data_IF_295288737760
#
_entry.id   IF_295288737760
#
_cell.length_a   1.000
_cell.length_b   1.000
_cell.length_c   1.000
_cell.angle_alpha   90.00
_cell.angle_beta   90.00
_cell.angle_gamma   90.00
#
_symmetry.space_group_name_H-M   'P 1'
#
loop_
_entity.id
_entity.type
_entity.pdbx_description
1 polymer ?
#
# COMPACT_ATOMS: atom_id res chain seq x y z
N UNK A 1 4.07 -2.58 -10.46
CA UNK A 1 2.91 -3.18 -9.34
C UNK A 1 1.91 -3.19 -9.59
N UNK A 2 0.62 -3.55 -8.89
CA UNK A 2 -0.45 -3.73 -8.50
C UNK A 2 -0.73 -2.49 -7.66
N UNK A 3 -2.53 -1.75 -8.23
CA UNK A 3 -2.93 -1.13 -7.54
C UNK A 3 -3.95 -0.94 -6.93
N UNK A 4 -4.67 -1.33 -5.81
CA UNK A 4 -5.89 -1.07 -5.51
C UNK A 4 -6.41 -0.26 -4.71
N UNK A 5 -7.79 0.32 -4.79
CA UNK A 5 -8.22 1.86 -3.91
C UNK A 5 -9.67 1.13 -3.41
N UNK A 6 -9.62 1.08 -2.43
CA UNK A 6 -10.58 0.60 -1.56
C UNK A 6 -11.67 1.53 -1.57
N UNK A 7 -11.16 3.11 -1.43
CA UNK A 7 -12.75 4.08 -1.43
C UNK A 7 -12.00 4.79 -2.86
N UNK A 8 -13.05 6.31 -2.97
CA UNK A 8 -12.73 6.75 -3.88
C UNK A 8 -12.67 7.85 -3.56
N UNK A 9 -11.49 8.64 -3.66
CA UNK A 9 -10.69 9.79 -3.59
C UNK A 9 -11.12 11.06 -4.66
N UNK A 10 -11.48 12.31 -3.99
CA UNK A 10 -11.60 13.61 -4.84
C UNK A 10 -10.66 14.02 -4.76
N UNK A 11 -9.74 15.19 -6.32
CA UNK A 11 -8.63 15.84 -6.01
C UNK A 11 -8.57 16.51 -4.87
N UNK A 12 -10.00 17.26 -4.82
CA UNK A 12 -10.23 18.49 -3.71
C UNK A 12 -9.63 18.07 -2.22
N UNK A 13 -9.49 16.82 -2.04
CA UNK A 13 -9.35 16.02 -0.70
C UNK A 13 -7.85 15.83 -0.40
N UNK A 14 -7.73 15.45 -1.58
CA UNK A 14 -5.80 15.09 -1.72
C UNK A 14 -4.99 16.05 -1.58
N UNK A 15 -5.31 17.11 -2.03
CA UNK A 15 -4.12 18.35 -2.21
C UNK A 15 -3.28 18.69 -1.36
N UNK A 16 -3.49 18.89 0.27
CA UNK A 16 -2.90 19.10 1.08
C UNK A 16 -2.84 18.01 2.48
N UNK A 17 -3.69 16.62 2.02
CA UNK A 17 -3.39 15.58 3.16
C UNK A 17 -2.10 15.17 2.94
N UNK A 18 -1.80 14.99 3.86
CA UNK A 18 -0.30 14.17 4.64
C UNK A 18 -0.64 12.92 4.30
N UNK A 19 0.53 12.28 3.68
CA UNK A 19 0.50 10.58 3.65
C UNK A 19 1.31 10.07 4.40
N UNK A 20 0.48 8.94 4.71
CA UNK A 20 0.88 7.56 5.82
C UNK A 20 1.84 6.36 4.71
N UNK A 21 2.58 5.95 4.84
CA UNK A 21 3.00 4.70 3.50
C UNK A 21 2.96 3.82 4.91
N UNK A 22 2.71 2.49 4.96
CA UNK A 22 2.31 1.57 5.93
C UNK A 22 3.11 0.27 5.30
N UNK A 23 3.99 -0.43 5.67
CA UNK A 23 3.86 -2.16 5.64
C UNK A 23 2.59 -2.24 6.08
N UNK A 24 2.87 -4.17 5.10
CA UNK A 24 1.60 -4.97 5.46
C UNK A 24 1.78 -5.68 6.06
N UNK A 25 2.82 -7.12 5.86
CA UNK A 25 3.14 -8.02 6.89
C UNK A 25 4.17 -7.21 7.94
N UNK A 26 3.79 -7.76 8.80
CA UNK A 26 4.42 -7.46 10.48
C UNK A 26 4.33 -5.47 10.66
N UNK A 27 3.43 -5.02 10.18
CA UNK A 27 3.01 -4.14 10.41
C UNK A 27 1.35 -3.63 10.91
N UNK A 28 0.48 -4.36 9.72
CA UNK A 28 -0.81 -4.26 9.88
C UNK A 28 -1.45 -5.97 10.17
N UNK A 29 -0.78 -6.53 9.73
CA UNK A 29 -1.37 -7.88 10.31
C UNK A 29 0.28 -8.80 10.68
N UNK A 30 -0.23 -9.86 11.10
CA UNK A 30 0.95 -11.13 11.70
C UNK A 30 1.69 -11.47 9.87
N UNK A 31 3.04 -11.24 10.09
CA UNK A 31 3.83 -11.81 9.26
C UNK A 31 4.03 -13.52 9.15
N UNK A 32 3.58 -14.41 8.40
CA UNK A 32 4.44 -16.20 8.66
C UNK A 32 4.95 -16.51 7.65
N UNK A 33 5.30 -17.35 7.93
CA UNK A 33 6.29 -17.94 7.44
C UNK A 33 5.66 -18.82 6.22
N UNK A 34 5.29 -18.63 4.89
CA UNK A 34 5.22 -19.33 4.14
C UNK A 34 3.61 -18.18 3.03
N UNK A 35 3.90 -16.63 4.08
CA UNK A 35 3.25 -15.97 3.19
C UNK A 35 1.86 -15.94 3.96
N UNK A 36 1.14 -14.81 3.90
CA UNK A 36 -0.45 -14.66 4.03
C UNK A 36 -1.24 -15.36 2.59
N UNK A 37 -1.20 -16.71 2.41
CA UNK A 37 -1.85 -16.84 1.18
C UNK A 37 -3.87 -17.56 1.13
N UNK A 38 -4.32 -16.67 2.16
CA UNK A 38 -5.76 -16.71 1.66
C UNK A 38 -6.44 -15.83 2.13
N UNK A 39 -7.52 -15.17 2.37
CA UNK A 39 -8.12 -14.11 2.78
C UNK A 39 -8.40 -14.73 4.61
N UNK A 40 -8.54 -15.71 5.28
CA UNK A 40 -8.87 -16.40 6.33
C UNK A 40 -7.35 -16.32 6.98
N UNK A 41 -6.49 -16.17 6.63
CA UNK A 41 -5.10 -16.29 7.38
C UNK A 41 -4.68 -14.71 7.84
N UNK A 42 -5.69 -13.77 7.30
CA UNK A 42 -5.49 -12.79 7.88
C UNK A 42 -5.63 -12.10 9.30
N UNK A 43 -4.45 -11.82 10.20
CA UNK A 43 -5.07 -11.53 11.12
C UNK A 43 -4.38 -10.15 11.36
N UNK A 44 -4.62 -9.31 11.42
CA UNK A 44 -4.36 -7.76 12.42
C UNK A 44 -3.83 -7.59 13.64
N UNK A 45 -2.63 -7.06 13.37
CA UNK A 45 -1.74 -6.92 14.69
C UNK A 45 -2.16 -5.81 15.44
N UNK A 46 -1.96 -6.52 17.15
CA UNK A 46 -2.97 -5.31 18.10
C UNK A 46 -2.37 -4.04 17.89
N UNK A 47 -3.36 -2.89 17.61
CA UNK A 47 -3.14 -1.59 17.77
C UNK A 47 -3.08 -1.16 16.41
N UNK A 48 -2.66 -2.18 15.71
CA UNK A 48 -2.48 -1.81 14.14
C UNK A 48 -4.32 -0.87 13.24
N UNK A 49 -5.03 -1.34 14.18
CA UNK A 49 -6.48 -0.84 13.39
C UNK A 49 -6.43 0.80 13.96
N UNK A 50 -6.22 0.65 15.51
CA UNK A 50 -6.15 2.08 16.50
C UNK A 50 -5.20 3.06 15.54
N UNK A 51 -4.00 2.62 15.05
CA UNK A 51 -3.26 3.46 14.45
C UNK A 51 -3.54 3.93 13.36
N UNK A 52 -4.04 3.10 12.72
CA UNK A 52 -4.78 3.82 11.09
C UNK A 52 -5.56 4.41 11.67
N UNK A 53 -6.52 4.22 12.38
CA UNK A 53 -7.75 5.20 12.52
C UNK A 53 -7.29 6.64 13.10
N UNK A 54 -6.45 6.66 13.98
CA UNK A 54 -5.69 7.98 14.83
C UNK A 54 -5.23 8.86 13.35
N UNK A 55 -4.54 7.95 12.33
CA UNK A 55 -3.75 8.78 11.03
C UNK A 55 -5.07 9.31 10.23
N UNK A 56 -6.14 8.41 10.13
CA UNK A 56 -6.96 9.39 9.48
C UNK A 56 -7.93 10.30 10.04
N UNK A 57 -7.76 10.39 11.99
CA UNK A 57 -8.29 11.62 12.21
C UNK A 57 -7.69 12.37 12.40
N UNK A 58 -6.20 12.23 11.96
CA UNK A 58 -4.93 13.20 12.20
C UNK A 58 -5.27 13.58 10.62
N UNK A 59 -6.02 13.07 9.50
CA UNK A 59 -5.71 13.85 8.07
C UNK A 59 -5.24 13.34 7.12
N UNK A 60 -4.23 12.40 7.60
CA UNK A 60 -3.81 11.47 6.84
C UNK A 60 -4.30 10.52 5.85
N UNK A 61 -3.99 10.84 4.35
CA UNK A 61 -3.58 9.37 3.67
C UNK A 61 -3.57 8.19 4.05
N UNK A 62 -4.20 7.14 4.19
CA UNK A 62 -3.16 5.96 4.61
C UNK A 62 -2.87 5.06 2.94
N UNK A 63 -2.03 4.94 2.57
CA UNK A 63 -1.60 3.80 1.53
C UNK A 63 -0.47 2.97 2.46
N UNK A 64 -0.93 1.87 1.80
CA UNK A 64 0.14 0.15 2.02
C UNK A 64 0.82 -0.18 0.90
N UNK A 65 1.85 -0.01 0.99
CA UNK A 65 3.21 -0.44 -0.08
C UNK A 65 3.54 -2.34 0.32
N UNK A 66 3.46 -2.90 0.31
CA UNK A 66 3.72 -4.09 -0.14
C UNK A 66 4.52 -5.40 -1.01
N UNK A 67 5.94 -6.39 -0.19
CA UNK A 67 6.01 -7.06 -1.45
C UNK A 67 5.75 -8.28 -1.27
N UNK A 68 4.78 -8.74 -2.42
CA UNK A 68 3.85 -9.77 -2.46
C UNK A 68 4.63 -10.88 -3.46
N UNK A 69 5.97 -11.78 -3.41
CA UNK A 69 6.31 -12.49 -4.55
C UNK A 69 5.77 -13.61 -4.67
N UNK A 70 5.11 -14.00 -3.95
CA UNK A 70 3.80 -15.26 -4.26
C UNK A 70 3.03 -15.33 -5.47
N UNK A 71 2.70 -14.01 -5.95
CA UNK A 71 2.30 -14.15 -7.46
C UNK A 71 3.03 -14.20 -8.45
N UNK A 72 4.56 -13.88 -8.60
CA UNK A 72 5.29 -14.28 -9.30
C UNK A 72 5.84 -15.58 -9.14
N UNK A 73 5.93 -16.37 -8.11
CA UNK A 73 6.28 -17.78 -7.45
C UNK A 73 4.59 -18.48 -8.24
N UNK A 74 3.86 -17.77 -8.76
CA UNK A 74 2.42 -18.84 -9.27
C UNK A 74 1.76 -19.12 -8.00
N UNK A 75 1.94 -18.88 -7.00
CA UNK A 75 1.20 -19.78 -5.67
C UNK A 75 -0.39 -18.90 -5.65
N UNK A 76 -0.72 -18.02 -6.00
CA UNK A 76 -1.62 -17.38 -6.31
C UNK A 76 -1.98 -15.94 -7.28
N UNK A 77 -2.66 -15.31 -7.78
CA UNK A 77 -2.70 -14.33 -8.36
C UNK A 77 -3.59 -13.25 -8.05
N UNK A 78 -3.55 -12.05 -8.70
CA UNK A 78 -4.22 -10.81 -8.61
C UNK A 78 -5.18 -10.73 -7.72
N UNK A 79 -6.53 -11.70 -8.47
CA UNK A 79 -7.74 -12.17 -7.78
C UNK A 79 -7.69 -12.59 -6.09
N UNK A 80 -6.35 -12.89 -5.66
CA UNK A 80 -6.67 -13.30 -4.34
C UNK A 80 -5.98 -12.28 -3.28
N UNK A 81 -4.97 -11.85 -4.40
CA UNK A 81 -4.54 -10.29 -3.35
C UNK A 81 -5.61 -9.71 -3.12
N UNK A 82 -6.57 -9.28 -4.44
CA UNK A 82 -7.58 -8.50 -3.87
C UNK A 82 -8.76 -8.79 -2.47
N UNK A 83 -8.76 -10.52 -2.23
CA UNK A 83 -9.55 -10.68 -1.29
C UNK A 83 -8.73 -10.55 0.05
N UNK A 84 -7.30 -11.01 -0.05
CA UNK A 84 -6.62 -10.70 1.01
C UNK A 84 -6.95 -9.49 1.59
N UNK A 85 -6.34 -8.17 0.48
CA UNK A 85 -6.63 -6.75 0.94
C UNK A 85 -8.13 -6.13 1.41
N UNK A 86 -8.98 -7.10 0.48
CA UNK A 86 -10.55 -6.79 1.30
C UNK A 86 -10.57 -7.29 2.18
N UNK A 87 -9.87 -8.30 2.43
CA UNK A 87 -10.32 -8.74 4.14
C UNK A 87 -9.90 -8.08 5.45
N UNK A 88 -8.43 -7.22 5.30
CA UNK A 88 -7.48 -6.61 5.89
C UNK A 88 -8.25 -5.34 6.45
N UNK A 89 -8.59 -5.11 4.88
CA UNK A 89 -9.44 -3.53 5.51
C UNK A 89 -11.28 -4.06 6.09
N UNK A 90 -11.91 -4.80 6.07
CA UNK A 90 -13.20 -5.03 7.02
C UNK A 90 -12.41 -5.42 8.20
N UNK A 91 -11.36 -5.89 8.64
CA UNK A 91 -10.94 -6.47 9.81
C UNK A 91 -10.15 -5.04 10.85
N UNK A 92 -9.69 -4.30 10.06
CA UNK A 92 -9.48 -2.85 10.33
C UNK A 92 -10.45 -2.01 11.13
N UNK A 93 -11.81 -1.86 10.10
CA UNK A 93 -12.83 -1.43 9.92
C UNK A 93 -13.93 -1.98 11.47
N UNK A 94 -13.62 -3.06 11.26
CA UNK A 94 -14.38 -3.76 12.59
C UNK A 94 -13.82 -3.56 13.94
N UNK A 95 -11.97 -3.51 13.90
CA UNK A 95 -11.76 -2.61 15.26
C UNK A 95 -11.70 -1.54 15.30
N UNK A 96 -11.78 -0.44 14.26
CA UNK A 96 -11.77 0.58 14.60
C UNK A 96 -12.99 0.92 12.65
N UNK A 97 -13.67 1.92 13.33
CA UNK A 97 -14.09 2.53 12.11
C UNK A 97 -13.69 3.22 11.82
N UNK A 98 -12.79 4.08 11.65
CA UNK A 98 -11.89 5.66 11.01
C UNK A 98 -10.73 4.38 10.55
N UNK A 99 -10.33 3.31 10.56
CA UNK A 99 -9.26 2.44 10.59
C UNK A 99 -9.41 2.28 8.53
N UNK A 100 -9.36 3.36 7.84
CA UNK A 100 -9.73 3.07 6.43
C UNK A 100 -8.57 2.84 5.38
N UNK A 101 -7.96 2.64 4.95
CA UNK A 101 -6.83 2.32 3.79
C UNK A 101 -7.06 2.95 3.01
N UNK A 102 -6.56 3.82 2.16
CA UNK A 102 -7.25 4.59 1.24
C UNK A 102 -6.05 4.20 -0.34
N UNK A 103 -5.08 3.51 -0.38
CA UNK A 103 -4.05 2.85 -1.46
C UNK A 103 -3.71 1.30 -0.99
N UNK A 104 -3.37 0.95 -1.73
CA UNK A 104 -2.90 -0.65 -1.49
C UNK A 104 -1.67 -0.55 -2.82
N UNK A 105 -0.60 -0.26 -2.84
CA UNK A 105 0.61 -0.59 -3.86
C UNK A 105 1.33 -1.91 -4.03
N UNK A 106 1.32 -3.09 -4.44
CA UNK A 106 2.44 -4.52 -3.94
C UNK A 106 2.88 -4.82 -5.14
N UNK A 107 4.40 -5.13 -4.95
CA UNK A 107 5.09 -5.20 -5.67
C UNK A 107 5.16 -7.03 -5.77
N UNK A 108 4.77 -7.71 -6.79
CA UNK A 108 4.63 -9.13 -7.33
C UNK A 108 6.05 -9.77 -7.25
N UNK A 109 7.17 -8.89 -7.76
CA UNK A 109 8.28 -9.75 -7.98
C UNK A 109 9.57 -10.08 -6.82
N UNK A 110 10.26 -11.61 -7.39
CA UNK A 110 11.41 -11.66 -6.65
C UNK A 110 12.29 -10.98 -6.37
N UNK A 111 12.78 -10.98 -5.14
CA UNK A 111 14.23 -10.30 -5.13
C UNK A 111 15.11 -10.16 -6.78
N UNK A 112 15.56 -11.26 -6.95
CA UNK A 112 15.90 -11.38 -8.42
C UNK A 112 15.58 -10.52 -9.36
N UNK A 113 14.87 -10.28 -9.36
CA UNK A 113 14.03 -8.92 -10.79
C UNK A 113 14.62 -8.06 -10.87
N UNK A 114 15.29 -7.14 -9.58
CA UNK A 114 15.57 -5.86 -9.44
C UNK A 114 15.00 -4.73 -9.76
N UNK A 115 13.52 -5.04 -9.40
CA UNK A 115 12.17 -4.25 -10.39
C UNK A 115 12.72 -3.04 -9.58
N UNK A 116 11.95 -1.42 -10.24
CA UNK A 116 12.05 -0.23 -10.05
C UNK A 116 10.73 -0.34 -8.50
N UNK A 117 9.69 -1.74 -8.58
CA UNK A 117 9.10 -1.43 -7.19
C UNK A 117 9.21 -1.91 -5.85
N UNK A 118 9.62 -2.90 -6.15
CA UNK A 118 10.30 -3.76 -4.74
C UNK A 118 10.75 -2.98 -4.10
N UNK A 119 10.57 -3.16 -2.73
CA UNK A 119 11.06 -2.41 -1.72
C UNK A 119 12.59 -3.31 -1.20
N UNK A 120 13.66 -2.18 -1.24
CA UNK A 120 13.85 -1.32 -0.64
C UNK A 120 13.94 -0.35 -2.25
N UNK A 121 13.04 -0.73 -3.22
CA UNK A 121 13.22 0.47 -4.53
C UNK A 121 12.25 1.99 -4.14
N UNK A 122 12.03 3.16 -4.22
CA UNK A 122 11.47 3.76 -3.45
C UNK A 122 9.91 3.80 -4.44
N UNK A 123 9.43 2.75 -5.94
CA UNK A 123 8.91 3.29 -7.16
C UNK A 123 7.39 2.92 -6.81
N UNK A 124 7.23 2.18 -5.44
CA UNK A 124 5.96 2.01 -5.12
C UNK A 124 5.45 3.29 -4.42
N UNK A 125 6.41 4.31 -3.35
CA UNK A 125 6.14 5.18 -2.48
C UNK A 125 5.42 6.20 -4.05
N UNK A 126 6.71 6.78 -4.99
CA UNK A 126 6.78 7.90 -6.05
C UNK A 126 5.38 7.40 -6.79
N UNK A 127 4.94 6.24 -7.05
CA UNK A 127 3.69 5.68 -7.90
C UNK A 127 2.35 6.38 -6.81
N UNK A 128 2.85 5.78 -5.51
CA UNK A 128 1.76 6.31 -4.55
C UNK A 128 1.55 7.92 -4.37
N UNK A 129 2.41 8.58 -4.31
CA UNK A 129 2.54 10.42 -4.13
C UNK A 129 1.42 10.56 -5.47
N UNK A 130 2.17 9.94 -6.61
CA UNK A 130 1.32 10.14 -8.36
C UNK A 130 0.22 9.97 -8.20
N UNK A 131 -0.78 8.72 -7.60
CA UNK A 131 -1.65 8.29 -7.71
C UNK A 131 -2.92 9.38 -6.51
N UNK A 132 -2.13 9.81 -5.56
CA UNK A 132 -2.72 10.06 -3.95
C UNK A 132 -2.74 11.68 -4.49
N UNK A 133 -1.89 12.55 -4.91
CA UNK A 133 -1.62 13.95 -5.63
C UNK A 133 -1.86 14.10 -6.67
N UNK A 134 -2.35 13.59 -7.73
CA UNK A 134 -2.98 13.43 -9.41
C UNK A 134 -4.10 14.39 -9.61
N UNK A 135 -3.95 14.98 -10.76
CA UNK A 135 -5.27 15.41 -10.48
C UNK A 135 -6.60 14.66 -10.87
N UNK A 136 -7.51 15.01 -10.74
CA UNK A 136 -8.97 13.81 -10.74
C UNK A 136 -9.42 13.22 -9.41
N UNK A 137 -10.16 12.33 -9.69
CA UNK A 137 -10.68 11.37 -8.68
C UNK A 137 -9.60 9.79 -9.40
N UNK A 138 -9.22 9.62 -7.80
CA UNK A 138 -9.46 7.93 -7.65
C UNK A 138 -10.18 7.36 -7.10
N UNK A 139 -11.10 6.75 -8.39
CA UNK A 139 -12.03 6.01 -8.35
C UNK A 139 -11.98 4.62 -7.42
N UNK A 140 -12.79 4.06 -6.84
CA UNK A 140 -12.87 2.65 -5.88
C UNK A 140 -12.90 1.87 -6.70
N UNK A 141 -11.84 0.82 -6.68
CA UNK A 141 -11.79 -0.76 -7.39
C UNK A 141 -10.69 -1.53 -6.42
N UNK A 142 -11.18 -2.72 -5.63
CA UNK A 142 -10.62 -3.81 -5.44
C UNK A 142 -9.97 -4.55 -6.33
N UNK A 143 -10.34 -4.69 -7.68
CA UNK A 143 -9.37 -4.98 -8.63
C UNK A 143 -8.42 -4.78 -8.81
N UNK A 144 -7.34 -5.54 -8.85
CA UNK A 144 -5.63 -5.49 -8.63
C UNK A 144 -5.17 -4.69 -10.05
N UNK A 145 -5.30 -3.60 -10.36
CA UNK A 145 -4.66 -3.14 -11.93
C UNK A 145 -3.07 -3.50 -11.59
N UNK A 146 -2.28 -3.67 -12.84
CA UNK A 146 -1.24 -3.19 -13.08
C UNK A 146 -0.88 -2.31 -13.55
N UNK A 147 0.20 -1.54 -12.40
CA UNK A 147 0.84 -0.53 -13.32
C UNK A 147 1.81 -0.49 -13.89
N UNK A 148 2.31 0.37 -15.07
CA UNK A 148 3.92 0.30 -15.34
C UNK A 148 4.66 1.59 -14.30
N UNK A 149 5.52 1.05 -13.86
CA UNK A 149 6.62 2.08 -13.14
C UNK A 149 7.66 2.54 -14.09
N UNK A 150 8.25 3.65 -14.78
CA UNK A 150 8.93 3.99 -15.71
C UNK A 150 10.58 3.89 -14.36
N UNK A 151 11.58 3.10 -14.65
CA UNK A 151 12.39 3.31 -14.06
C UNK A 151 12.83 4.74 -13.25
N UNK A 152 12.62 5.09 -12.12
CA UNK A 152 13.74 6.17 -11.95
C UNK A 152 15.31 6.16 -11.76
N UNK A 153 15.58 7.11 -12.85
CA UNK A 153 16.86 7.18 -12.98
C UNK A 153 17.54 7.07 -11.36
N UNK A 154 17.20 6.71 -10.50
CA UNK A 154 17.79 7.26 -8.88
C UNK A 154 18.73 5.59 -8.96
N UNK A 155 19.84 6.69 -8.95
CA UNK A 155 20.97 6.21 -8.46
C UNK A 155 20.80 5.77 -6.57
N UNK A 156 20.27 4.42 -6.52
CA UNK A 156 19.78 4.32 -5.18
C UNK A 156 20.81 4.33 -3.42
N UNK A 157 21.93 4.25 -4.55
CA UNK A 157 22.95 4.45 -3.28
C UNK A 157 24.09 5.98 -3.10
N UNK A 158 23.18 7.05 -4.24
CA UNK A 158 23.54 8.09 -4.02
C UNK A 158 22.58 9.24 -4.28
N UNK A 159 21.27 9.15 -3.96
CA UNK A 159 20.72 10.32 -3.36
C UNK A 159 19.29 9.84 -2.93
N UNK A 160 19.08 10.38 -1.73
CA UNK A 160 17.44 10.17 -0.74
C UNK A 160 16.94 11.39 -1.30
N UNK A 161 14.94 10.74 -2.13
CA UNK A 161 15.00 11.59 -2.59
C UNK A 161 14.06 12.38 -1.12
N UNK A 162 14.11 13.85 -1.72
CA UNK A 162 13.73 14.36 -0.34
C UNK A 162 11.93 14.09 -0.13
N UNK A 163 10.72 13.69 0.44
CA UNK A 163 9.79 13.40 0.97
C UNK A 163 9.49 14.68 0.06
N UNK A 164 8.30 14.02 -0.85
CA UNK A 164 7.64 15.05 -1.63
C UNK A 164 6.58 15.78 -0.91
N UNK A 165 6.66 15.69 0.28
CA UNK A 165 5.46 16.61 1.53
C UNK A 165 6.23 16.53 2.37
N UNK A 166 6.37 17.88 3.27
CA UNK A 166 7.15 17.49 4.75
C UNK A 166 6.29 16.78 5.66
N UNK A 167 4.80 16.39 5.57
CA UNK A 167 4.11 15.87 6.51
C UNK A 167 4.17 14.03 6.57
N UNK A 168 4.94 13.97 5.14
CA UNK A 168 4.29 12.45 4.91
C UNK A 168 5.44 11.44 5.73
N UNK A 169 4.69 10.28 6.24
CA UNK A 169 5.72 9.12 6.88
C UNK A 169 5.36 7.97 6.57
N UNK A 170 7.04 7.28 6.40
CA UNK A 170 6.90 5.99 6.12
C UNK A 170 6.91 5.14 7.29
N UNK A 171 6.37 4.14 7.39
CA UNK A 171 6.46 3.45 8.55
C UNK A 171 6.63 1.99 8.07
#
# INVERSE_FOLDING_TARGET
>A
PYVQSPVSISSARIKDAPIAFLDRDGVLNLGKPGYVNAPEEVVVLPGAASVVGDLNRAGYLVGVVTNQSPIQRGLWGPENLALIHRELQVLLLEADSDACIHLFITCPHVHEERCACRKPSPGMLLLGHKLLRGKGTLERSWTARPHRIERPVVDWWGSKPSPPHPGDLMV
#
